data_IF_724677127825
#
_entry.id   IF_724677127825
#
_cell.length_a   1.000
_cell.length_b   1.000
_cell.length_c   1.000
_cell.angle_alpha   90.00
_cell.angle_beta   90.00
_cell.angle_gamma   90.00
#
_symmetry.space_group_name_H-M   'P 1'
#
loop_
_entity.id
_entity.type
_entity.pdbx_description
1 polymer ?
#
# COMPACT_ATOMS: atom_id res chain seq x y z
N UNK A 1 -17.41 48.70 42.67
CA UNK A 1 -17.65 48.66 41.56
C UNK A 1 -17.04 47.58 40.77
N UNK A 2 -16.34 46.71 41.55
CA UNK A 2 -15.02 45.72 40.89
C UNK A 2 -15.77 44.51 40.55
N UNK A 3 -16.39 44.27 41.74
CA UNK A 3 -16.97 42.72 41.29
C UNK A 3 -18.21 42.79 40.70
N UNK A 4 -19.26 43.80 40.43
CA UNK A 4 -20.04 43.52 39.15
C UNK A 4 -19.54 44.03 37.91
N UNK A 5 -18.34 44.41 37.69
CA UNK A 5 -17.97 43.88 36.36
C UNK A 5 -17.43 42.35 35.97
N UNK A 6 -16.41 42.11 37.28
CA UNK A 6 -16.82 40.70 37.11
C UNK A 6 -17.45 39.73 36.66
N UNK A 7 -18.62 39.94 37.11
CA UNK A 7 -20.26 38.74 36.94
C UNK A 7 -20.42 39.30 35.24
N UNK A 8 -20.51 40.47 35.15
CA UNK A 8 -21.20 40.61 33.61
C UNK A 8 -19.86 40.10 32.98
N UNK A 9 -18.92 40.33 32.91
CA UNK A 9 -17.46 39.58 31.94
C UNK A 9 -17.92 38.14 31.61
N UNK A 10 -17.65 37.68 32.74
CA UNK A 10 -18.43 35.65 33.05
C UNK A 10 -19.29 35.59 32.65
N UNK A 11 -20.81 36.18 32.87
CA UNK A 11 -22.14 36.51 31.73
C UNK A 11 -21.46 36.09 30.36
N UNK A 12 -21.09 37.28 30.01
CA UNK A 12 -20.98 37.49 28.67
C UNK A 12 -20.09 36.43 27.32
N UNK A 13 -19.37 36.02 28.40
CA UNK A 13 -18.47 35.10 27.92
C UNK A 13 -19.06 33.49 28.31
N UNK A 14 -20.27 33.18 28.79
CA UNK A 14 -21.02 31.98 28.93
C UNK A 14 -22.11 31.98 28.32
N UNK A 15 -22.54 33.52 27.84
CA UNK A 15 -23.75 33.87 26.71
C UNK A 15 -23.46 33.83 25.45
N UNK A 16 -21.98 34.04 25.06
CA UNK A 16 -21.81 34.41 23.62
C UNK A 16 -20.81 34.20 23.56
N UNK A 17 -20.32 33.63 24.15
CA UNK A 17 -18.54 32.62 23.39
C UNK A 17 -18.85 31.47 23.48
N UNK A 18 -19.55 30.70 24.70
CA UNK A 18 -19.82 29.19 24.67
C UNK A 18 -20.45 29.09 22.98
N UNK A 19 -21.57 29.19 23.34
CA UNK A 19 -22.45 29.39 22.01
C UNK A 19 -22.00 29.12 20.82
N UNK A 20 -21.02 30.41 20.34
CA UNK A 20 -19.93 30.12 19.18
C UNK A 20 -19.31 29.00 18.80
N UNK A 21 -18.64 28.64 20.26
CA UNK A 21 -17.70 27.61 19.89
C UNK A 21 -18.02 26.39 19.62
N UNK A 22 -19.37 26.21 19.98
CA UNK A 22 -20.31 24.85 19.93
C UNK A 22 -20.85 25.22 18.47
N UNK A 23 -21.36 26.39 17.75
CA UNK A 23 -21.58 26.58 16.90
C UNK A 23 -20.57 26.43 15.71
N UNK A 24 -19.12 26.54 15.87
CA UNK A 24 -17.96 26.31 15.13
C UNK A 24 -17.58 25.06 15.23
N UNK A 25 -17.51 24.47 16.36
CA UNK A 25 -17.64 22.64 16.41
C UNK A 25 -18.42 22.02 15.53
N UNK A 26 -20.05 22.59 16.12
CA UNK A 26 -20.87 21.87 15.01
C UNK A 26 -20.57 21.93 13.49
N UNK A 27 -20.26 22.74 13.34
CA UNK A 27 -19.44 22.94 11.73
C UNK A 27 -18.38 22.23 11.42
N UNK A 28 -17.69 21.97 12.15
CA UNK A 28 -16.30 21.36 11.72
C UNK A 28 -16.75 19.77 11.55
N UNK A 29 -17.62 19.98 12.25
CA UNK A 29 -17.97 17.81 12.87
C UNK A 29 -18.83 17.70 11.20
N UNK A 30 -19.50 18.85 10.89
CA UNK A 30 -20.53 18.11 9.70
C UNK A 30 -19.71 18.54 8.43
N UNK A 31 -18.55 19.29 8.18
CA UNK A 31 -17.69 19.31 7.45
C UNK A 31 -16.48 17.94 7.12
N UNK A 32 -16.87 17.64 8.62
CA UNK A 32 -15.59 16.37 8.75
C UNK A 32 -16.80 15.23 8.08
N UNK A 33 -18.01 15.07 8.49
CA UNK A 33 -18.86 14.13 8.37
C UNK A 33 -19.22 14.19 6.78
N UNK A 34 -19.43 15.35 5.93
CA UNK A 34 -19.82 15.35 4.41
C UNK A 34 -18.46 15.18 3.92
N UNK A 35 -17.57 15.37 3.72
CA UNK A 35 -15.59 14.92 3.70
C UNK A 35 -15.61 13.17 3.76
N UNK A 36 -16.53 13.00 4.93
CA UNK A 36 -16.08 11.03 5.07
C UNK A 36 -17.32 10.44 4.22
N UNK A 37 -18.68 11.66 4.14
CA UNK A 37 -19.69 10.91 3.01
C UNK A 37 -19.25 10.83 1.63
N UNK A 38 -18.82 11.60 1.03
CA UNK A 38 -17.80 12.36 -0.34
C UNK A 38 -16.80 11.27 -0.28
N UNK A 39 -16.06 10.74 0.34
CA UNK A 39 -14.77 9.62 0.03
C UNK A 39 -15.53 8.04 0.22
N UNK A 40 -16.39 8.20 1.41
CA UNK A 40 -17.27 6.95 0.74
C UNK A 40 -18.09 6.62 -0.35
N UNK A 41 -18.50 7.54 -0.88
CA UNK A 41 -19.48 7.94 -2.20
C UNK A 41 -18.25 7.08 -3.53
N UNK A 42 -16.61 7.90 -2.96
CA UNK A 42 -16.33 7.65 -4.23
C UNK A 42 -15.44 6.04 -4.25
N UNK A 43 -15.57 5.87 -3.10
CA UNK A 43 -15.05 4.45 -2.89
C UNK A 43 -16.37 3.57 -3.25
N UNK A 44 -17.59 3.47 -2.98
CA UNK A 44 -18.71 2.77 -3.20
C UNK A 44 -18.51 3.02 -5.04
N UNK A 45 -18.17 3.76 -6.07
CA UNK A 45 -17.98 4.07 -7.38
C UNK A 45 -17.37 3.38 -7.44
N UNK A 46 -16.02 3.39 -6.99
CA UNK A 46 -14.95 2.50 -7.43
C UNK A 46 -15.14 0.97 -7.36
N UNK A 47 -15.76 0.71 -5.90
CA UNK A 47 -16.13 -0.92 -6.22
C UNK A 47 -16.91 -1.08 -7.09
N UNK A 48 -17.87 -0.37 -7.26
CA UNK A 48 -19.15 -0.19 -8.86
C UNK A 48 -18.56 -0.48 -10.00
N UNK A 49 -17.06 0.18 -10.16
CA UNK A 49 -16.28 -0.08 -11.86
C UNK A 49 -15.39 -1.06 -11.39
N UNK A 50 -15.00 -1.63 -10.18
CA UNK A 50 -13.89 -3.08 -9.99
C UNK A 50 -15.04 -4.25 -10.20
N UNK A 51 -16.18 -4.26 -9.79
CA UNK A 51 -17.32 -4.95 -10.08
C UNK A 51 -17.70 -4.98 -11.89
N UNK A 52 -17.74 -4.06 -12.26
CA UNK A 52 -17.99 -4.44 -13.81
C UNK A 52 -17.15 -5.05 -14.28
N UNK A 53 -15.40 -4.53 -14.28
CA UNK A 53 -14.73 -5.07 -14.84
C UNK A 53 -14.45 -6.63 -14.67
N UNK A 54 -14.66 -6.59 -13.33
CA UNK A 54 -14.74 -8.34 -12.61
C UNK A 54 -15.34 -9.37 -13.39
N UNK A 55 -16.92 -8.86 -13.56
CA UNK A 55 -17.85 -9.59 -14.64
C UNK A 55 -17.62 -9.60 -15.85
N UNK A 56 -16.83 -8.47 -16.27
CA UNK A 56 -16.18 -8.95 -18.04
C UNK A 56 -15.04 -9.90 -18.02
N UNK A 57 -14.41 -9.67 -17.34
CA UNK A 57 -13.21 -10.68 -16.92
C UNK A 57 -13.67 -11.75 -17.02
N UNK A 58 -14.67 -12.23 -15.65
CA UNK A 58 -15.17 -13.40 -15.88
C UNK A 58 -15.79 -14.00 -16.81
N UNK A 59 -16.54 -12.97 -17.85
CA UNK A 59 -17.04 -13.35 -19.23
C UNK A 59 -15.86 -13.96 -20.20
N UNK A 60 -14.98 -12.29 -20.02
CA UNK A 60 -13.50 -13.18 -21.12
C UNK A 60 -12.81 -14.12 -20.94
N UNK A 61 -13.04 -14.71 -19.48
CA UNK A 61 -12.03 -15.81 -19.11
C UNK A 61 -13.29 -17.01 -19.33
N UNK A 62 -14.42 -17.08 -19.61
CA UNK A 62 -15.39 -18.23 -19.61
C UNK A 62 -15.00 -18.74 -21.05
N UNK A 63 -15.15 -17.55 -21.90
CA UNK A 63 -15.10 -17.58 -23.52
C UNK A 63 -13.67 -18.36 -23.50
N UNK A 64 -12.37 -17.84 -23.00
CA UNK A 64 -11.24 -17.94 -23.49
C UNK A 64 -10.90 -19.50 -23.00
N UNK A 65 -11.39 -19.71 -22.14
CA UNK A 65 -11.27 -21.39 -21.38
C UNK A 65 -12.28 -22.39 -22.20
N UNK A 66 -13.80 -22.26 -23.02
CA UNK A 66 -14.22 -22.70 -24.22
C UNK A 66 -13.54 -22.69 -25.25
N UNK A 67 -12.76 -21.56 -25.67
CA UNK A 67 -11.49 -22.04 -26.58
C UNK A 67 -10.39 -22.31 -26.02
N UNK A 68 -9.67 -22.46 -25.53
CA UNK A 68 -8.53 -23.18 -24.67
C UNK A 68 -8.57 -24.94 -24.53
N UNK A 69 -9.82 -25.34 -23.99
CA UNK A 69 -10.05 -26.43 -24.58
C UNK A 69 -9.92 -27.48 -25.40
N UNK A 70 -9.42 -26.62 -26.47
CA UNK A 70 -9.00 -26.98 -27.95
C UNK A 70 -7.42 -26.50 -27.89
N UNK A 71 -6.46 -25.82 -27.05
CA UNK A 71 -5.02 -25.35 -27.13
C UNK A 71 -5.02 -25.66 -25.49
N UNK A 72 -4.04 -27.36 -25.80
CA UNK A 72 -2.92 -27.36 -24.50
C UNK A 72 -1.73 -26.10 -24.40
N UNK A 73 -1.92 -25.38 -23.91
CA UNK A 73 -0.73 -24.62 -24.04
C UNK A 73 -0.09 -23.30 -23.22
N UNK A 74 -1.41 -22.55 -23.09
CA UNK A 74 -1.25 -21.38 -22.09
C UNK A 74 -1.85 -21.35 -20.72
N UNK A 75 -1.16 -22.47 -19.65
CA UNK A 75 -0.75 -22.41 -18.30
C UNK A 75 -0.99 -21.49 -17.74
N UNK A 76 -0.13 -20.21 -18.00
CA UNK A 76 0.43 -19.64 -16.96
C UNK A 76 -0.29 -18.21 -16.58
N UNK A 77 -0.91 -17.68 -17.84
CA UNK A 77 -1.87 -16.58 -17.83
C UNK A 77 -3.08 -16.70 -17.52
N UNK A 78 -3.49 -17.91 -17.49
CA UNK A 78 -4.86 -17.96 -16.96
C UNK A 78 -4.78 -18.22 -15.69
N UNK A 79 -3.86 -19.30 -15.15
CA UNK A 79 -3.68 -19.04 -13.21
C UNK A 79 -3.29 -17.54 -13.28
N UNK A 80 -2.72 -16.67 -13.63
CA UNK A 80 -2.40 -15.01 -13.22
C UNK A 80 -3.84 -14.40 -13.50
N UNK A 81 -4.66 -14.67 -14.16
CA UNK A 81 -5.86 -13.89 -14.39
C UNK A 81 -6.62 -14.30 -13.07
N UNK A 82 -7.10 -15.81 -12.80
CA UNK A 82 -7.65 -16.36 -12.06
C UNK A 82 -7.14 -15.78 -10.56
N UNK A 83 -5.70 -16.04 -10.32
CA UNK A 83 -5.49 -15.08 -9.26
C UNK A 83 -5.52 -13.74 -8.55
N UNK A 84 -5.68 -13.09 -9.70
CA UNK A 84 -6.16 -11.74 -10.00
C UNK A 84 -7.04 -11.47 -9.78
N UNK A 85 -8.27 -11.88 -10.26
CA UNK A 85 -10.11 -12.23 -9.82
C UNK A 85 -10.10 -12.32 -8.17
N UNK A 86 -9.07 -13.74 -7.53
CA UNK A 86 -9.58 -13.85 -6.50
C UNK A 86 -9.05 -12.51 -5.43
N UNK A 87 -7.46 -11.39 -5.61
CA UNK A 87 -7.05 -10.47 -4.88
C UNK A 87 -7.99 -9.61 -5.18
N UNK A 88 -9.15 -9.49 -6.05
CA UNK A 88 -10.04 -8.18 -6.12
C UNK A 88 -11.02 -8.69 -5.37
N UNK A 89 -11.66 -10.17 -5.14
CA UNK A 89 -12.41 -10.33 -4.25
C UNK A 89 -12.27 -9.81 -3.14
N UNK A 90 -10.89 -10.58 -2.69
CA UNK A 90 -10.57 -10.03 -1.19
C UNK A 90 -10.20 -9.21 -0.55
N UNK A 91 -10.16 -8.21 -1.74
CA UNK A 91 -9.85 -6.19 -1.42
C UNK A 91 -11.40 -5.68 -1.57
N UNK A 92 -12.26 -6.65 -2.17
CA UNK A 92 -13.91 -6.22 -2.23
C UNK A 92 -14.46 -6.16 -1.11
N UNK A 93 -14.66 -7.82 -0.34
CA UNK A 93 -15.06 -8.67 0.57
C UNK A 93 -14.49 -8.11 1.95
N UNK A 94 -13.17 -7.93 1.88
CA UNK A 94 -12.39 -7.50 3.27
C UNK A 94 -11.88 -6.37 3.14
N UNK A 95 -11.68 -5.32 2.78
CA UNK A 95 -10.80 -4.18 2.02
C UNK A 95 -10.00 -4.04 3.11
N UNK A 96 -10.06 -4.19 4.59
CA UNK A 96 -9.06 -3.81 6.05
C UNK A 96 -8.15 -5.30 6.06
N UNK A 97 -8.45 -6.27 5.39
CA UNK A 97 -7.91 -7.62 5.52
C UNK A 97 -6.48 -7.46 4.66
N UNK A 98 -5.88 -6.54 5.23
CA UNK A 98 -4.54 -6.58 4.84
C UNK A 98 -3.41 -7.49 4.02
N UNK A 99 -3.75 -8.39 5.63
CA UNK A 99 -3.07 -9.69 5.69
C UNK A 99 -3.03 -10.70 4.75
N UNK A 100 -5.16 -10.46 4.31
CA UNK A 100 -5.57 -12.16 3.51
C UNK A 100 -5.43 -11.05 1.67
N UNK A 101 -5.05 -10.12 1.92
CA UNK A 101 -4.97 -9.50 0.56
C UNK A 101 -3.32 -9.35 -0.05
N UNK A 102 -2.54 -9.04 1.01
CA UNK A 102 -1.14 -9.44 0.63
C UNK A 102 -0.41 -11.27 0.32
N UNK A 103 -1.78 -11.99 0.82
CA UNK A 103 -1.16 -13.18 0.58
C UNK A 103 -2.24 -13.55 -0.97
N UNK A 104 -3.15 -13.00 -1.36
CA UNK A 104 -3.64 -13.12 -2.52
C UNK A 104 -3.34 -12.50 -3.82
N UNK A 105 -2.57 -11.49 -3.50
CA UNK A 105 -1.37 -10.63 -4.74
C UNK A 105 -0.22 -11.27 -4.87
N UNK A 106 0.09 -11.69 -3.68
CA UNK A 106 1.72 -12.94 -3.53
C UNK A 106 1.09 -13.68 -4.72
N UNK A 107 0.30 -14.36 -5.13
CA UNK A 107 -0.47 -15.48 -6.22
C UNK A 107 -0.11 -15.16 -7.47
N UNK A 108 -0.65 -14.03 -7.46
CA UNK A 108 -0.22 -13.37 -9.01
C UNK A 108 0.89 -13.14 -10.23
N UNK A 109 0.65 -13.88 -10.62
CA UNK A 109 2.50 -14.19 -11.47
C UNK A 109 2.12 -12.17 -11.87
N UNK A 110 3.53 -11.34 -11.66
CA UNK A 110 3.74 -9.91 -12.45
C UNK A 110 4.50 -10.64 -14.17
N UNK A 111 5.13 -11.09 -14.52
CA UNK A 111 5.48 -11.68 -15.34
C UNK A 111 4.64 -12.48 -16.39
N UNK A 112 3.33 -12.66 -16.02
CA UNK A 112 2.49 -12.99 -16.58
C UNK A 112 1.35 -12.05 -17.00
N UNK A 113 1.31 -11.39 -16.28
CA UNK A 113 0.54 -10.08 -16.08
C UNK A 113 0.92 -8.94 -17.15
N UNK A 114 2.27 -8.87 -17.09
CA UNK A 114 3.32 -7.93 -18.31
C UNK A 114 3.46 -8.54 -19.40
N UNK A 115 2.48 -9.84 -19.72
CA UNK A 115 2.70 -10.80 -20.85
C UNK A 115 1.95 -10.32 -21.99
N UNK A 116 1.80 -10.28 -23.14
CA UNK A 116 1.34 -9.84 -24.08
C UNK A 116 -0.04 -11.20 -24.75
N UNK A 117 -0.31 -12.01 -23.90
CA UNK A 117 -0.67 -13.14 -24.23
C UNK A 117 -1.82 -13.16 -22.90
N UNK A 118 -1.90 -11.89 -21.77
CA UNK A 118 -2.96 -11.55 -20.89
C UNK A 118 -3.37 -9.93 -21.68
N UNK A 119 -5.38 -10.63 -21.59
CA UNK A 119 -5.93 -9.28 -22.02
C UNK A 119 -5.76 -8.26 -21.66
N UNK A 120 -5.90 -7.03 -21.86
CA UNK A 120 -5.77 -5.56 -21.53
C UNK A 120 -6.80 -5.30 -20.37
N UNK A 121 -7.63 -5.85 -20.36
CA UNK A 121 -9.06 -5.78 -19.09
C UNK A 121 -8.22 -5.87 -17.82
N UNK A 122 -7.48 -7.16 -17.74
CA UNK A 122 -6.60 -8.16 -17.11
C UNK A 122 -5.30 -7.28 -16.67
N UNK A 123 -4.90 -6.42 -17.33
CA UNK A 123 -3.69 -5.46 -16.98
C UNK A 123 -4.22 -4.59 -16.16
N UNK A 124 -5.14 -3.65 -16.87
CA UNK A 124 -6.00 -2.47 -16.13
C UNK A 124 -6.54 -2.44 -14.37
N UNK A 125 -7.36 -3.91 -14.65
CA UNK A 125 -7.61 -4.41 -13.24
C UNK A 125 -6.59 -4.63 -12.14
N UNK A 126 -5.63 -5.12 -12.44
CA UNK A 126 -3.95 -5.78 -11.90
C UNK A 126 -3.72 -4.30 -11.46
N UNK A 127 -3.79 -2.90 -12.68
CA UNK A 127 -2.56 -2.23 -12.60
C UNK A 127 -3.52 -1.14 -11.06
N UNK A 128 -5.06 -0.75 -11.55
CA UNK A 128 -6.09 -0.57 -10.39
C UNK A 128 -5.74 -0.93 -9.02
N UNK A 129 -5.85 -2.68 -8.99
CA UNK A 129 -5.42 -2.71 -7.57
C UNK A 129 -5.02 -2.65 -7.26
N UNK A 130 -3.04 -2.65 -7.45
CA UNK A 130 -1.92 -2.48 -6.94
C UNK A 130 -1.84 -0.76 -6.46
N UNK A 131 -2.55 0.56 -8.02
CA UNK A 131 -2.81 1.98 -7.47
C UNK A 131 -3.52 1.62 -5.97
N UNK A 132 -4.62 1.24 -5.66
CA UNK A 132 -5.53 1.53 -4.18
C UNK A 132 -5.03 0.79 -3.49
N UNK A 133 -3.89 -0.07 -3.24
CA UNK A 133 -3.59 -1.14 -2.48
C UNK A 133 -2.17 -0.86 -1.94
N UNK A 134 -1.56 -0.54 -3.05
CA UNK A 134 0.06 -0.34 -3.21
C UNK A 134 0.45 0.33 -1.82
N UNK A 135 0.27 0.83 -1.14
CA UNK A 135 0.62 1.97 0.58
C UNK A 135 0.76 1.50 1.16
N UNK A 136 -0.70 0.19 1.63
CA UNK A 136 -1.06 -0.26 2.84
C UNK A 136 -0.62 -1.77 2.43
N UNK A 137 -0.31 -2.10 1.42
CA UNK A 137 0.66 -3.28 0.93
C UNK A 137 2.12 -3.11 1.47
N UNK A 138 2.94 -2.32 1.05
CA UNK A 138 3.96 -1.83 1.53
C UNK A 138 4.02 -1.58 2.71
N UNK A 139 3.34 -1.26 3.52
CA UNK A 139 3.32 -1.17 5.03
C UNK A 139 3.25 -2.05 5.43
N UNK A 140 2.44 -3.07 5.38
CA UNK A 140 2.81 -4.48 5.67
C UNK A 140 3.29 -5.34 4.97
N UNK A 141 4.17 -5.44 4.39
CA UNK A 141 5.37 -5.80 3.82
C UNK A 141 6.60 -5.48 4.66
N UNK A 142 6.40 -4.17 4.71
CA UNK A 142 7.37 -3.45 5.77
C UNK A 142 7.66 -3.83 7.21
N UNK A 143 6.11 -3.88 7.40
CA UNK A 143 6.36 -4.29 8.91
C UNK A 143 6.82 -6.17 9.02
N UNK A 144 6.10 -6.72 8.27
CA UNK A 144 6.49 -8.07 7.93
C UNK A 144 8.48 -8.40 8.58
N UNK A 145 8.87 -7.62 7.25
CA UNK A 145 10.45 -7.62 6.46
C UNK A 145 11.31 -7.33 7.98
N UNK A 146 10.46 -6.12 8.44
CA UNK A 146 11.23 -5.71 9.43
C UNK A 146 11.17 -6.60 11.10
N UNK A 147 10.41 -7.67 11.07
CA UNK A 147 9.97 -7.85 12.34
C UNK A 147 11.21 -8.99 12.24
N UNK A 148 11.16 -10.18 10.80
CA UNK A 148 12.18 -10.84 10.62
C UNK A 148 13.40 -10.21 10.36
N UNK A 149 13.99 -9.36 10.07
CA UNK A 149 15.28 -8.63 10.49
C UNK A 149 15.23 -8.72 11.88
N UNK A 150 14.62 -8.24 12.52
CA UNK A 150 15.04 -7.98 13.86
C UNK A 150 14.85 -9.35 14.72
N UNK A 151 14.23 -10.16 14.08
CA UNK A 151 14.72 -11.90 14.83
C UNK A 151 15.92 -12.67 14.03
N UNK A 152 16.72 -11.72 13.66
CA UNK A 152 17.55 -11.99 12.15
C UNK A 152 17.04 -13.33 11.59
N UNK A 153 16.04 -13.60 10.91
CA UNK A 153 15.96 -14.31 10.06
C UNK A 153 15.74 -13.08 8.48
N UNK A 154 17.00 -12.86 8.05
CA UNK A 154 17.27 -12.66 6.77
C UNK A 154 16.76 -12.64 6.14
N UNK A 155 16.65 -13.92 5.05
CA UNK A 155 16.10 -14.56 4.07
C UNK A 155 14.60 -13.84 3.77
N UNK A 156 13.65 -14.09 5.01
CA UNK A 156 12.41 -13.07 5.18
C UNK A 156 12.17 -12.40 5.10
N UNK A 157 13.24 -11.61 5.88
CA UNK A 157 13.25 -10.11 5.52
C UNK A 157 13.76 -9.21 4.39
N UNK A 158 14.81 -10.07 4.04
CA UNK A 158 14.80 -9.75 2.40
C UNK A 158 13.73 -10.19 1.42
N UNK A 159 13.10 -10.71 1.36
CA UNK A 159 12.07 -11.37 0.43
C UNK A 159 10.97 -10.10 0.74
N UNK A 160 10.36 -9.74 1.96
CA UNK A 160 9.08 -9.10 2.49
C UNK A 160 9.55 -7.06 1.84
N UNK A 161 10.46 -7.40 2.44
CA UNK A 161 11.70 -5.92 2.48
C UNK A 161 11.65 -5.67 0.86
N UNK A 162 11.86 -6.35 0.03
CA UNK A 162 11.99 -6.27 -1.38
C UNK A 162 10.56 -6.17 -1.93
N UNK A 163 9.52 -7.13 -0.93
CA UNK A 163 8.40 -6.29 -2.00
C UNK A 163 7.44 -5.12 -0.98
N UNK A 164 7.76 -4.54 0.33
CA UNK A 164 7.58 -3.16 0.55
C UNK A 164 8.12 -2.21 -0.46
N UNK A 165 9.66 -2.40 -1.04
CA UNK A 165 9.92 -1.30 -1.59
C UNK A 165 9.46 -1.19 -2.97
N UNK A 166 8.83 -2.61 -3.43
CA UNK A 166 8.81 -2.61 -5.11
C UNK A 166 6.73 -1.74 -5.07
N UNK A 167 6.17 -1.84 -3.99
CA UNK A 167 5.26 -1.37 -3.38
C UNK A 167 5.05 0.51 -3.50
N UNK A 168 6.27 0.58 -3.18
CA UNK A 168 6.66 1.82 -2.35
C UNK A 168 8.10 2.49 -2.72
N UNK A 169 8.79 2.47 -3.72
CA UNK A 169 9.99 3.05 -4.45
C UNK A 169 10.38 4.12 -3.16
N UNK A 170 9.77 4.84 -2.41
CA UNK A 170 9.68 6.36 -1.59
C UNK A 170 9.91 6.15 -0.01
N UNK A 171 9.66 4.61 0.36
CA UNK A 171 10.20 4.44 1.37
C UNK A 171 11.48 3.92 1.77
N UNK A 172 12.36 5.27 2.83
CA UNK A 172 13.95 5.31 2.79
C UNK A 172 14.18 4.59 4.06
N UNK A 173 12.84 4.22 4.80
CA UNK A 173 13.49 3.09 5.88
C UNK A 173 13.18 1.65 5.54
N UNK A 174 12.21 1.18 4.46
CA UNK A 174 12.27 -0.09 4.05
C UNK A 174 13.74 -0.49 2.96
N UNK A 175 14.01 0.50 2.27
CA UNK A 175 15.14 0.62 1.61
C UNK A 175 16.53 0.25 2.09
N UNK A 176 16.57 1.32 3.24
CA UNK A 176 17.83 0.89 4.34
C UNK A 176 17.63 -0.28 4.91
N UNK A 177 16.50 -0.88 5.26
CA UNK A 177 16.08 -2.28 6.07
C UNK A 177 16.48 -2.93 5.65
N UNK A 178 16.43 -3.08 3.95
CA UNK A 178 16.62 -3.98 2.85
C UNK A 178 18.23 -4.31 2.67
N UNK A 179 18.82 -2.97 3.14
CA UNK A 179 20.45 -2.94 2.93
C UNK A 179 21.10 -3.58 3.53
N UNK A 180 20.76 -3.31 5.20
CA UNK A 180 21.07 -3.83 6.30
C UNK A 180 20.84 -5.41 6.09
N UNK A 181 19.33 -6.11 5.81
CA UNK A 181 19.07 -6.86 5.69
C UNK A 181 20.13 -8.13 4.92
N UNK A 182 20.31 -7.30 3.76
CA UNK A 182 21.49 -7.81 2.74
C UNK A 182 23.31 -8.28 3.17
N UNK A 183 23.13 -7.05 3.97
CA UNK A 183 24.41 -7.00 4.78
C UNK A 183 24.88 -7.85 5.64
N UNK A 184 23.62 -8.27 6.49
CA UNK A 184 23.77 -9.18 7.93
C UNK A 184 23.40 -10.70 7.58
N UNK A 185 22.39 -11.10 5.94
CA UNK A 185 22.86 -12.18 5.79
C UNK A 185 24.25 -12.68 4.35
N UNK A 186 24.97 -11.61 4.28
CA UNK A 186 26.31 -11.74 3.36
C UNK A 186 26.54 -11.29 2.43
N UNK A 187 25.35 -11.21 1.95
CA UNK A 187 25.38 -10.42 0.71
C UNK A 187 25.61 -8.87 0.06
N UNK A 188 27.01 -9.06 0.58
CA UNK A 188 27.76 -7.67 0.29
C UNK A 188 27.26 -6.94 -0.88
N UNK A 189 27.10 -7.58 -1.87
CA UNK A 189 26.96 -6.89 -3.10
C UNK A 189 25.70 -6.33 -3.36
N UNK A 190 25.00 -6.91 -2.91
CA UNK A 190 23.56 -6.26 -3.15
C UNK A 190 23.23 -5.34 -1.70
N UNK A 191 23.58 -5.43 -0.69
CA UNK A 191 23.99 -4.88 0.24
C UNK A 191 24.21 -2.89 -0.20
N UNK A 192 25.57 -3.15 -0.65
CA UNK A 192 26.48 -1.80 -0.93
C UNK A 192 25.28 -1.42 -1.95
N UNK A 193 24.88 -2.15 -3.25
CA UNK A 193 23.86 -1.37 -4.01
C UNK A 193 23.07 -0.59 -3.58
N UNK A 194 21.97 -1.56 -2.62
CA UNK A 194 21.17 -1.17 -1.97
C UNK A 194 21.20 0.08 -0.79
N UNK A 195 22.20 0.52 -0.47
CA UNK A 195 22.92 1.22 -0.13
C UNK A 195 23.33 2.96 -0.52
N UNK A 196 23.53 2.13 -1.55
CA UNK A 196 23.54 3.26 -2.88
C UNK A 196 22.40 4.05 -3.60
N UNK A 197 21.54 3.33 -3.55
CA UNK A 197 20.52 3.72 -4.10
C UNK A 197 19.04 4.47 -2.92
N UNK A 198 19.65 4.02 -1.38
CA UNK A 198 19.52 4.95 -0.13
C UNK A 198 19.67 6.49 -0.40
N UNK A 199 20.90 6.55 -1.01
CA UNK A 199 21.96 7.94 -0.97
C UNK A 199 21.02 8.50 -2.07
N UNK A 200 21.22 7.72 -3.10
CA UNK A 200 20.25 8.81 -4.20
C UNK A 200 19.36 9.34 -4.23
N UNK A 201 18.09 8.37 -4.19
CA UNK A 201 16.74 8.15 -3.78
C UNK A 201 16.56 9.85 -2.53
N UNK A 202 17.15 9.67 -1.40
CA UNK A 202 17.25 9.94 -0.38
C UNK A 202 18.44 11.00 0.03
N UNK A 203 18.94 11.61 -0.53
CA UNK A 203 19.87 12.43 -0.36
C UNK A 203 20.04 13.74 1.27
N UNK A 204 20.77 13.84 1.92
CA UNK A 204 20.44 14.72 2.87
C UNK A 204 19.63 14.15 4.21
N UNK A 205 19.06 13.23 4.59
CA UNK A 205 18.65 12.58 5.19
C UNK A 205 19.76 11.64 6.10
N UNK A 206 19.08 11.48 6.95
CA UNK A 206 19.53 10.45 8.01
C UNK A 206 19.78 8.96 7.65
N UNK A 207 19.34 8.53 6.94
CA UNK A 207 19.68 7.32 6.35
C UNK A 207 20.48 6.97 5.01
N UNK A 208 20.38 8.13 4.40
CA UNK A 208 21.65 8.90 3.61
C UNK A 208 23.11 8.73 4.12
N UNK A 209 22.54 9.21 5.22
CA UNK A 209 24.28 9.38 6.48
C UNK A 209 24.41 7.99 6.69
N UNK A 210 23.55 7.29 7.47
CA UNK A 210 23.88 6.00 7.69
C UNK A 210 24.54 4.58 6.71
N UNK A 211 23.66 5.18 5.48
CA UNK A 211 24.13 4.33 4.38
C UNK A 211 25.31 4.54 4.04
N UNK A 212 25.41 5.60 4.16
CA UNK A 212 27.53 6.29 3.76
C UNK A 212 28.27 5.57 4.88
N UNK A 213 28.33 5.29 5.97
CA UNK A 213 29.10 4.45 6.90
C UNK A 213 28.59 3.53 6.91
N UNK A 214 27.90 2.50 6.31
CA UNK A 214 27.75 1.12 6.32
C UNK A 214 28.44 0.84 5.16
N UNK A 215 27.98 1.37 4.01
CA UNK A 215 29.42 1.52 2.76
C UNK A 215 30.79 1.67 3.24
N UNK A 216 31.26 2.44 4.01
CA UNK A 216 32.88 2.67 4.44
C UNK A 216 33.24 1.21 5.18
N UNK A 217 32.38 1.03 5.61
CA UNK A 217 32.66 -0.69 6.37
C UNK A 217 32.50 -1.69 5.66
N UNK A 218 31.69 -2.06 4.70
CA UNK A 218 32.13 -2.73 3.70
C UNK A 218 33.06 -3.23 3.34
N UNK A 219 33.60 -1.62 2.88
CA UNK A 219 34.92 -1.81 1.57
C UNK A 219 36.10 -1.34 2.22
N UNK A 220 36.62 -1.77 4.11
CA UNK A 220 37.71 -2.47 5.14
C UNK A 220 37.50 -3.94 5.43
#
# INVERSE_FOLDING_TARGET
>A
GTLAGLAVGVAVSWFLILPARVQIAQTELNNKLTAVGEEADRKNAEISSLNQQIETLTKENDELTAQNGKLSGADGSMSAVEALLNAASVYMETPDDIEALSEAVDKISRDAMESSDTSEAARKLYQQLLQDTGTDLAANYYDTGYKAYRSGDYETAIENLTKAVSYDETNSEALYALANSYRDNGNKRQAKETYQKVIELFPNTEKATQSQRALDQLDN
#
